data_IF_139871207951
#
_entry.id   IF_139871207951
#
_cell.length_a   1.000
_cell.length_b   1.000
_cell.length_c   1.000
_cell.angle_alpha   90.00
_cell.angle_beta   90.00
_cell.angle_gamma   90.00
#
_symmetry.space_group_name_H-M   'P 1'
#
loop_
_entity.id
_entity.type
_entity.pdbx_description
1 polymer ?
#
# COMPACT_ATOMS: atom_id res chain seq x y z
N UNK A 1 -7.38 -29.13 8.77
CA UNK A 1 -7.01 -29.62 7.24
C UNK A 1 -7.43 -28.17 6.29
N UNK A 2 -6.42 -27.81 5.26
CA UNK A 2 -6.10 -26.43 4.34
C UNK A 2 -5.24 -26.52 3.67
N UNK A 3 -5.47 -25.90 2.95
CA UNK A 3 -4.55 -25.66 1.43
C UNK A 3 -3.60 -24.58 1.73
N UNK A 4 -2.43 -25.06 2.08
CA UNK A 4 -0.66 -24.48 2.05
C UNK A 4 -1.19 -23.06 1.13
N UNK A 5 -0.31 -22.03 1.88
CA UNK A 5 -0.54 -20.62 1.20
C UNK A 5 0.47 -20.82 -0.12
N UNK A 6 1.62 -21.59 0.05
CA UNK A 6 2.89 -22.18 -1.29
C UNK A 6 2.15 -22.61 -2.37
N UNK A 7 1.10 -23.81 -1.76
CA UNK A 7 0.68 -24.19 -2.74
C UNK A 7 -0.62 -23.52 -3.61
N UNK A 8 -1.23 -22.89 -2.97
CA UNK A 8 -2.53 -22.16 -3.38
C UNK A 8 -1.46 -21.00 -4.19
N UNK A 9 -0.72 -20.82 -4.12
CA UNK A 9 0.45 -19.54 -4.74
C UNK A 9 1.03 -20.09 -5.98
N UNK A 10 1.37 -21.44 -5.93
CA UNK A 10 1.82 -22.41 -6.78
C UNK A 10 0.18 -22.36 -8.00
N UNK A 11 -0.64 -23.15 -7.57
CA UNK A 11 -1.59 -23.33 -8.79
C UNK A 11 -1.94 -21.88 -9.48
N UNK A 12 -2.17 -20.54 -8.56
CA UNK A 12 -2.38 -19.29 -9.27
C UNK A 12 -1.06 -18.77 -10.42
N UNK A 13 0.43 -19.40 -9.75
CA UNK A 13 1.20 -19.18 -10.95
C UNK A 13 0.73 -19.56 -11.87
N UNK A 14 0.60 -20.99 -11.96
CA UNK A 14 0.40 -22.17 -12.88
C UNK A 14 -1.19 -21.26 -13.93
N UNK A 15 -2.11 -21.37 -13.09
CA UNK A 15 -3.36 -20.58 -13.90
C UNK A 15 -2.59 -19.19 -15.02
N UNK A 16 -1.90 -18.76 -14.33
CA UNK A 16 -1.61 -16.86 -15.09
C UNK A 16 -1.00 -17.79 -15.92
N UNK A 17 -0.31 -18.52 -16.71
CA UNK A 17 1.02 -19.18 -17.74
C UNK A 17 -0.47 -20.07 -18.38
N UNK A 18 -1.33 -20.56 -18.17
CA UNK A 18 -2.21 -21.23 -18.87
C UNK A 18 -3.26 -20.66 -20.06
N UNK A 19 -3.88 -21.09 -21.03
CA UNK A 19 -4.57 -20.71 -21.45
C UNK A 19 -5.95 -21.67 -21.13
N UNK A 20 -6.01 -22.28 -20.60
CA UNK A 20 -6.84 -23.77 -20.17
C UNK A 20 -6.70 -24.26 -19.17
N UNK A 21 -7.56 -25.21 -18.83
CA UNK A 21 -7.48 -26.25 -17.80
C UNK A 21 -7.55 -25.85 -16.43
N UNK A 22 -7.28 -26.77 -15.52
CA UNK A 22 -7.87 -26.71 -14.24
C UNK A 22 -6.99 -25.73 -13.18
N UNK A 23 -6.08 -25.46 -13.54
CA UNK A 23 -5.17 -24.21 -13.03
C UNK A 23 -5.71 -23.00 -13.37
N UNK A 24 -6.21 -23.11 -15.05
CA UNK A 24 -6.77 -22.04 -15.59
C UNK A 24 -8.06 -21.52 -14.87
N UNK A 25 -9.12 -21.94 -15.04
CA UNK A 25 -10.20 -22.24 -14.67
C UNK A 25 -10.31 -21.31 -13.46
N UNK A 26 -9.52 -22.58 -12.02
CA UNK A 26 -9.66 -22.06 -10.94
C UNK A 26 -9.13 -20.72 -10.52
N UNK A 27 -7.95 -20.32 -11.32
CA UNK A 27 -7.56 -19.03 -11.28
C UNK A 27 -8.45 -17.80 -11.65
N UNK A 28 -9.25 -18.39 -12.49
CA UNK A 28 -10.28 -17.62 -12.87
C UNK A 28 -11.66 -17.44 -11.83
N UNK A 29 -11.84 -18.41 -11.45
CA UNK A 29 -12.83 -18.43 -10.73
C UNK A 29 -12.31 -17.56 -8.92
N UNK A 30 -11.13 -17.22 -8.48
CA UNK A 30 -10.45 -16.59 -7.26
C UNK A 30 -10.35 -15.38 -8.54
N UNK A 31 -10.22 -14.64 -9.43
CA UNK A 31 -10.53 -13.20 -10.04
C UNK A 31 -12.15 -13.12 -9.61
N UNK A 32 -12.68 -13.69 -10.37
CA UNK A 32 -14.11 -13.33 -10.52
C UNK A 32 -14.64 -13.28 -8.76
N UNK A 33 -14.35 -14.09 -8.25
CA UNK A 33 -14.97 -14.24 -6.77
C UNK A 33 -14.20 -12.97 -5.79
N UNK A 34 -13.00 -12.51 -6.19
CA UNK A 34 -12.25 -11.33 -5.66
C UNK A 34 -13.82 -9.60 -6.00
N UNK A 35 -13.65 -10.10 -7.38
CA UNK A 35 -14.22 -8.76 -8.10
C UNK A 35 -15.66 -8.64 -7.39
N UNK A 36 -16.21 -10.05 -7.27
CA UNK A 36 -17.85 -9.84 -6.87
C UNK A 36 -17.67 -9.19 -5.29
N UNK A 37 -16.31 -9.90 -4.46
CA UNK A 37 -16.06 -9.45 -2.96
C UNK A 37 -16.23 -7.51 -3.01
N UNK A 38 -15.24 -7.49 -4.15
CA UNK A 38 -14.75 -5.80 -3.65
C UNK A 38 -16.62 -5.06 -4.54
N UNK A 39 -17.22 -5.46 -5.18
CA UNK A 39 -18.52 -5.03 -5.57
C UNK A 39 -19.52 -5.19 -4.31
N UNK A 40 -19.88 -6.34 -4.10
CA UNK A 40 -20.27 -6.29 -2.37
C UNK A 40 -19.63 -5.29 -1.21
N UNK A 41 -18.15 -5.18 -1.35
CA UNK A 41 -18.11 -3.80 -0.16
C UNK A 41 -18.82 -2.61 -0.44
N UNK A 42 -18.73 -2.50 -2.09
CA UNK A 42 -18.74 -0.87 -2.07
C UNK A 42 -20.19 -1.11 -1.83
N UNK A 43 -20.99 -1.41 -2.35
CA UNK A 43 -22.76 -1.75 -2.37
C UNK A 43 -22.95 -1.17 -0.67
N UNK A 44 -21.84 -2.26 0.30
CA UNK A 44 -22.31 -2.32 1.48
C UNK A 44 -21.74 -0.67 2.28
N UNK A 45 -20.61 -0.21 1.70
CA UNK A 45 -20.03 0.90 2.04
C UNK A 45 -21.39 2.06 1.89
N UNK A 46 -21.56 2.09 0.50
CA UNK A 46 -23.00 3.03 0.38
C UNK A 46 -24.03 2.95 1.05
N UNK A 47 -24.25 1.98 1.83
CA UNK A 47 -25.50 1.69 2.96
C UNK A 47 -25.23 1.78 4.13
N UNK A 48 -24.32 2.38 4.18
CA UNK A 48 -24.18 1.91 5.86
C UNK A 48 -23.20 3.32 6.73
N UNK A 49 -23.64 3.87 7.61
CA UNK A 49 -22.85 4.53 8.12
C UNK A 49 -21.60 4.69 8.35
N UNK A 50 -21.59 3.45 9.39
CA UNK A 50 -20.11 3.46 9.61
C UNK A 50 -19.32 2.17 8.32
N UNK A 51 -18.67 3.38 7.17
CA UNK A 51 -18.00 2.93 6.06
C UNK A 51 -17.00 2.46 6.16
N UNK A 52 -16.13 3.56 7.39
CA UNK A 52 -14.56 3.41 7.56
C UNK A 52 -13.71 2.19 7.55
N UNK A 53 -14.54 0.91 8.46
CA UNK A 53 -14.04 -0.46 8.63
C UNK A 53 -13.68 -1.33 7.06
N UNK A 54 -14.76 -1.08 6.30
CA UNK A 54 -15.29 -1.59 4.93
C UNK A 54 -14.07 -0.90 3.85
N UNK A 55 -14.09 0.67 4.07
CA UNK A 55 -12.69 1.51 3.06
C UNK A 55 -11.44 1.32 3.47
N UNK A 56 -11.12 0.84 4.76
CA UNK A 56 -10.24 0.39 5.10
C UNK A 56 -9.34 -1.03 4.66
N UNK A 57 -10.62 -1.97 4.30
CA UNK A 57 -10.13 -3.57 4.01
C UNK A 57 -9.84 -3.17 2.66
N UNK A 58 -10.97 -2.21 1.98
CA UNK A 58 -10.34 -2.07 0.47
C UNK A 58 -9.37 -1.23 0.08
N UNK A 59 -9.04 -0.18 0.88
CA UNK A 59 -7.43 0.48 0.91
C UNK A 59 -6.28 -0.54 1.02
N UNK A 60 -6.62 -1.59 1.94
CA UNK A 60 -5.62 -2.49 2.11
C UNK A 60 -5.30 -3.44 0.86
N UNK A 61 -6.82 -4.05 0.65
CA UNK A 61 -6.73 -5.23 -0.13
C UNK A 61 -6.16 -5.11 -1.56
N UNK A 62 -6.75 -3.57 -1.97
CA UNK A 62 -6.39 -3.12 -3.51
C UNK A 62 -5.71 -1.88 -3.02
N UNK A 63 -4.53 -1.85 -3.18
CA UNK A 63 -4.38 -0.35 -2.95
C UNK A 63 -4.10 0.41 -3.41
N UNK A 64 -3.89 -0.17 -5.06
CA UNK A 64 -3.78 1.14 -6.09
C UNK A 64 -5.46 1.25 -6.80
N UNK A 65 -6.44 0.79 -6.52
CA UNK A 65 -7.20 1.42 -6.60
C UNK A 65 -8.29 2.39 -5.45
N UNK A 66 -8.19 1.76 -4.73
CA UNK A 66 -8.88 2.36 -3.30
C UNK A 66 -7.24 3.29 -2.81
N UNK A 67 -6.16 2.98 -2.25
CA UNK A 67 -5.07 3.54 -1.83
C UNK A 67 -5.54 5.36 -2.04
N UNK A 68 -5.23 5.97 -0.70
CA UNK A 68 -5.28 7.43 -1.04
C UNK A 68 -4.35 7.90 -1.47
N UNK A 69 -4.51 8.87 -2.92
CA UNK A 69 -3.58 9.70 -3.93
C UNK A 69 -3.56 10.91 -3.46
N UNK A 70 -2.62 11.02 -2.40
CA UNK A 70 -2.36 13.01 -2.03
C UNK A 70 -1.55 13.12 -3.10
N UNK A 71 -1.85 14.34 -4.04
CA UNK A 71 -1.08 15.26 -4.22
C UNK A 71 -0.17 16.10 -3.64
N UNK A 72 1.05 15.72 -3.11
CA UNK A 72 1.67 16.83 -1.73
C UNK A 72 2.77 17.46 -3.09
N UNK A 73 2.19 18.65 -3.07
CA UNK A 73 3.39 19.59 -3.31
C UNK A 73 4.40 20.21 -2.53
N UNK A 74 5.61 20.22 -3.59
CA UNK A 74 6.73 20.33 -2.36
C UNK A 74 7.76 22.10 -2.38
N UNK A 75 7.26 22.97 -1.78
CA UNK A 75 7.93 24.08 -2.22
C UNK A 75 8.53 24.22 -1.40
N UNK A 76 10.07 25.53 -1.21
CA UNK A 76 10.46 25.85 -0.73
C UNK A 76 9.80 27.74 -0.21
N UNK A 77 10.64 28.56 0.61
CA UNK A 77 9.65 29.20 1.42
C UNK A 77 8.90 30.32 0.28
N UNK A 78 7.72 30.84 0.56
CA UNK A 78 6.66 31.21 -0.48
C UNK A 78 6.26 31.01 -2.02
N UNK A 79 6.56 29.80 -1.63
CA UNK A 79 6.42 28.90 -3.24
C UNK A 79 7.75 28.84 -3.91
N UNK A 80 8.50 29.45 -3.32
CA UNK A 80 10.33 29.40 -4.16
C UNK A 80 10.81 28.06 -4.32
N UNK A 81 11.58 28.29 -5.11
CA UNK A 81 13.02 26.24 -5.11
C UNK A 81 12.57 25.98 -3.70
N UNK A 82 12.94 24.86 -3.62
CA UNK A 82 13.47 24.03 -2.17
C UNK A 82 15.14 24.97 -2.18
N UNK A 83 15.40 25.34 -1.12
CA UNK A 83 16.89 25.90 -0.99
C UNK A 83 17.57 24.74 -0.46
N UNK A 84 18.50 23.91 -0.78
CA UNK A 84 19.14 22.87 -0.66
C UNK A 84 20.50 23.57 0.19
N UNK A 85 20.24 24.07 1.98
CA UNK A 85 21.40 24.34 2.14
C UNK A 85 22.07 22.63 2.58
N UNK A 86 23.44 22.24 1.54
CA UNK A 86 23.84 21.35 2.23
C UNK A 86 24.84 21.85 3.23
N UNK A 87 24.78 21.26 4.55
CA UNK A 87 25.65 21.43 5.47
C UNK A 87 27.22 20.57 4.92
N UNK A 88 27.91 21.52 5.18
CA UNK A 88 29.49 21.06 5.08
C UNK A 88 29.71 19.72 5.85
N UNK A 89 30.83 18.79 5.92
CA UNK A 89 31.12 18.10 6.01
C UNK A 89 31.46 18.19 7.97
N UNK A 90 32.11 18.81 8.43
CA UNK A 90 32.09 19.82 9.34
C UNK A 90 30.69 20.24 10.38
N UNK A 91 29.89 20.86 9.81
CA UNK A 91 28.72 21.36 10.06
C UNK A 91 27.75 20.30 10.50
N UNK A 92 28.00 19.43 9.29
CA UNK A 92 27.10 17.57 9.41
C UNK A 92 27.87 17.53 10.97
N UNK A 93 28.72 16.68 11.27
CA UNK A 93 29.34 16.57 11.83
C UNK A 93 29.06 17.01 13.66
N UNK A 94 29.45 18.34 13.72
CA UNK A 94 29.12 19.12 14.63
C UNK A 94 27.45 19.16 15.07
N UNK A 95 26.11 19.20 13.75
CA UNK A 95 25.24 18.58 14.11
C UNK A 95 24.59 17.49 14.75
N UNK A 96 25.32 16.49 14.22
CA UNK A 96 25.11 15.21 14.68
C UNK A 96 25.59 14.68 16.07
N UNK A 97 26.58 15.39 16.67
CA UNK A 97 27.21 15.52 17.72
C UNK A 97 26.20 16.01 18.92
N UNK A 98 25.42 17.18 18.61
CA UNK A 98 24.32 18.13 19.09
C UNK A 98 23.44 16.83 18.95
N UNK A 99 22.76 16.50 18.39
CA UNK A 99 21.67 15.73 18.77
C UNK A 99 21.82 14.58 19.66
N UNK A 100 23.39 14.12 18.95
CA UNK A 100 22.97 12.77 20.18
C UNK A 100 23.15 13.59 21.28
N UNK A 101 23.92 14.22 21.98
CA UNK A 101 24.08 15.13 23.62
C UNK A 101 22.04 15.25 23.68
N UNK A 102 21.88 16.14 23.09
CA UNK A 102 20.10 16.21 23.45
C UNK A 102 19.79 15.25 23.45
N UNK A 103 19.53 14.06 22.67
CA UNK A 103 19.03 12.07 22.98
C UNK A 103 19.36 12.24 24.29
N UNK A 104 20.94 11.95 25.12
CA UNK A 104 21.33 11.95 25.62
C UNK A 104 20.75 12.78 27.30
N UNK A 105 20.12 14.07 27.15
CA UNK A 105 19.86 14.45 28.14
C UNK A 105 18.41 14.67 28.43
N UNK A 106 17.61 14.13 27.53
CA UNK A 106 16.24 13.79 27.76
C UNK A 106 16.12 12.17 28.03
#
# INVERSE_FOLDING_TARGET
SGVAIETFCSWMRKGKKAKSGIYYQFMQAIQKAESESEARNVIAIQKDDSWQAKMTFLERKWPERWGRRDRTEHTGKDGGPIELTALSPEERRQRIEELERRRITE
#
